data_IF_821281867608
#
_entry.id   IF_821281867608
#
_cell.length_a   1.000
_cell.length_b   1.000
_cell.length_c   1.000
_cell.angle_alpha   90.00
_cell.angle_beta   90.00
_cell.angle_gamma   90.00
#
_symmetry.space_group_name_H-M   'P 1'
#
loop_
_entity.id
_entity.type
_entity.pdbx_description
1 polymer ?
#
# COMPACT_ATOMS: atom_id res chain seq x y z
N UNK A 1 -52.66 -11.85 39.16
CA UNK A 1 -51.72 -11.69 40.16
C UNK A 1 -50.70 -10.96 39.31
N UNK A 2 -50.64 -9.95 39.24
CA UNK A 2 -49.96 -8.69 39.82
C UNK A 2 -48.94 -8.68 39.31
N UNK A 3 -48.49 -7.85 38.50
CA UNK A 3 -46.90 -6.79 38.38
C UNK A 3 -46.87 -5.82 39.26
N UNK A 4 -45.10 -5.65 39.59
CA UNK A 4 -44.74 -5.18 40.12
C UNK A 4 -44.36 -3.64 39.17
N UNK A 5 -44.46 -2.27 39.86
CA UNK A 5 -44.89 -1.10 39.16
C UNK A 5 -43.00 -0.24 39.47
N UNK A 6 -43.45 0.33 38.71
CA UNK A 6 -42.01 1.77 38.68
C UNK A 6 -42.64 2.98 39.77
N UNK A 7 -41.65 3.48 40.24
CA UNK A 7 -42.02 4.78 40.94
C UNK A 7 -41.30 5.75 40.08
N UNK A 8 -42.17 6.98 39.41
CA UNK A 8 -41.04 8.68 39.04
C UNK A 8 -40.94 9.07 40.34
N UNK A 9 -40.29 9.87 40.14
CA UNK A 9 -39.79 11.29 40.98
C UNK A 9 -38.65 11.68 40.41
N UNK A 10 -38.43 12.81 40.15
CA UNK A 10 -38.93 14.27 40.62
C UNK A 10 -38.31 14.89 41.12
N UNK A 11 -37.12 15.29 40.76
CA UNK A 11 -36.61 16.68 41.29
C UNK A 11 -35.61 17.61 40.47
N UNK A 12 -36.02 19.03 40.02
CA UNK A 12 -35.28 19.97 39.79
C UNK A 12 -34.75 20.47 40.66
N UNK A 13 -33.13 21.28 40.69
CA UNK A 13 -33.09 21.89 41.60
C UNK A 13 -31.35 22.73 40.91
N UNK A 14 -32.26 24.00 40.59
CA UNK A 14 -31.54 25.46 39.74
C UNK A 14 -31.06 25.97 40.75
N UNK A 15 -30.19 26.42 40.83
CA UNK A 15 -28.92 27.48 41.65
C UNK A 15 -28.37 27.37 43.12
N UNK A 16 -27.78 28.75 43.09
CA UNK A 16 -27.32 29.89 42.27
C UNK A 16 -25.82 30.10 42.81
N UNK A 17 -25.17 31.04 42.05
CA UNK A 17 -23.61 32.23 42.15
C UNK A 17 -24.04 32.59 43.40
N UNK A 18 -22.73 32.81 44.09
CA UNK A 18 -22.17 33.77 44.89
C UNK A 18 -20.57 33.27 45.23
N UNK A 19 -19.10 34.45 45.19
CA UNK A 19 -19.41 35.49 44.31
C UNK A 19 -17.50 36.33 45.00
N UNK A 20 -17.11 37.05 44.20
CA UNK A 20 -15.84 37.46 44.25
C UNK A 20 -16.14 38.16 45.35
N UNK A 21 -15.48 39.05 45.78
CA UNK A 21 -13.91 39.95 45.16
C UNK A 21 -13.00 40.79 46.14
N UNK A 22 -11.68 41.60 45.62
CA UNK A 22 -11.12 42.19 44.86
C UNK A 22 -9.63 42.05 45.01
N UNK A 23 -8.95 42.33 43.42
CA UNK A 23 -8.20 43.20 43.75
C UNK A 23 -6.74 43.29 42.93
N UNK A 24 -5.96 43.78 42.28
CA UNK A 24 -5.72 45.07 41.70
C UNK A 24 -4.74 44.62 39.65
N UNK A 25 -5.63 45.22 39.12
CA UNK A 25 -4.66 46.74 38.02
C UNK A 25 -3.40 45.91 37.35
N UNK A 26 -3.57 46.37 35.73
CA UNK A 26 -3.87 47.53 34.88
C UNK A 26 -3.50 47.21 33.58
N UNK A 27 -3.36 47.33 32.72
CA UNK A 27 -2.93 47.80 31.28
C UNK A 27 -3.76 47.34 29.91
N UNK A 28 -4.64 48.23 29.77
CA UNK A 28 -4.79 48.47 28.54
C UNK A 28 -4.24 48.20 26.70
N UNK A 29 -4.90 47.99 26.17
CA UNK A 29 -5.95 48.33 25.61
C UNK A 29 -6.26 48.32 24.13
N UNK A 30 -7.11 47.76 23.50
CA UNK A 30 -7.81 48.23 21.82
C UNK A 30 -7.12 48.08 20.71
N UNK A 31 -7.34 47.49 19.74
CA UNK A 31 -8.78 46.99 18.99
C UNK A 31 -8.63 46.72 17.39
N UNK A 32 -9.07 45.85 16.82
CA UNK A 32 -9.62 45.42 15.32
C UNK A 32 -10.59 46.70 15.20
N UNK A 33 -10.95 46.87 13.94
CA UNK A 33 -11.18 45.75 12.48
C UNK A 33 -10.74 46.55 10.91
N UNK A 34 -10.74 45.86 10.19
CA UNK A 34 -11.29 45.94 9.24
C UNK A 34 -10.75 46.89 7.79
N UNK A 35 -10.00 46.64 6.49
CA UNK A 35 -9.67 47.47 5.37
C UNK A 35 -9.16 46.30 4.04
N UNK A 36 -10.25 46.13 3.39
CA UNK A 36 -9.97 45.52 2.19
C UNK A 36 -9.58 47.02 1.05
N UNK A 37 -8.32 46.88 0.21
CA UNK A 37 -7.96 47.33 -1.16
C UNK A 37 -7.04 46.70 -1.62
N UNK A 38 -7.63 46.19 -3.19
CA UNK A 38 -5.86 46.45 -4.05
C UNK A 38 -5.82 47.07 -4.39
N UNK A 39 -3.94 47.13 -4.69
CA UNK A 39 -3.37 46.99 -6.12
C UNK A 39 -1.97 46.99 -6.62
N UNK A 40 -1.45 46.92 -7.10
CA UNK A 40 -0.07 46.77 -7.73
C UNK A 40 1.39 47.02 -6.80
N UNK A 41 2.39 46.24 -7.15
CA UNK A 41 3.52 46.50 -7.48
C UNK A 41 4.45 45.32 -7.71
N UNK A 42 5.13 44.92 -9.22
CA UNK A 42 5.97 44.28 -9.32
C UNK A 42 6.82 44.88 -9.43
N UNK A 43 8.28 44.74 -8.78
CA UNK A 43 9.88 44.67 -9.85
C UNK A 43 10.12 43.68 -10.36
N UNK A 44 10.48 43.44 -11.90
CA UNK A 44 10.89 42.43 -12.26
C UNK A 44 12.12 42.64 -12.53
N UNK A 45 13.02 41.33 -12.58
CA UNK A 45 14.19 41.44 -13.07
C UNK A 45 15.11 40.86 -12.25
N UNK A 46 16.45 40.03 -12.46
CA UNK A 46 17.27 39.89 -13.24
C UNK A 46 17.68 38.46 -12.95
N UNK A 47 17.85 37.31 -14.18
CA UNK A 47 18.70 36.40 -14.20
C UNK A 47 19.41 35.39 -14.07
N UNK A 48 19.98 34.25 -14.57
CA UNK A 48 20.15 33.95 -16.11
C UNK A 48 20.50 32.61 -15.79
N UNK A 49 20.85 31.24 -17.13
CA UNK A 49 21.09 30.30 -17.09
C UNK A 49 20.65 28.83 -16.56
N UNK A 50 19.95 27.95 -17.48
CA UNK A 50 20.64 27.52 -18.31
C UNK A 50 19.54 27.31 -19.72
N UNK A 51 20.15 27.44 -20.92
CA UNK A 51 18.97 26.48 -22.29
C UNK A 51 20.40 26.08 -22.82
N UNK A 52 19.54 25.23 -23.86
CA UNK A 52 20.40 24.47 -25.00
C UNK A 52 20.96 23.27 -24.43
N UNK A 53 20.80 22.03 -24.90
CA UNK A 53 20.46 21.00 -25.94
C UNK A 53 19.39 19.77 -26.00
N UNK A 54 18.87 19.09 -26.24
CA UNK A 54 18.85 19.26 -28.26
C UNK A 54 17.77 18.90 -28.78
N UNK A 55 16.81 19.88 -30.16
CA UNK A 55 15.92 19.36 -30.22
C UNK A 55 16.38 19.37 -31.87
N UNK A 56 16.98 18.74 -32.82
CA UNK A 56 17.03 18.51 -34.12
C UNK A 56 16.99 17.21 -34.37
N UNK A 57 15.52 16.57 -34.74
CA UNK A 57 15.30 15.90 -36.12
C UNK A 57 14.09 15.14 -36.55
N UNK A 58 13.27 16.20 -37.13
CA UNK A 58 12.50 15.68 -37.81
C UNK A 58 12.52 16.25 -39.50
N UNK A 59 12.42 14.88 -40.69
CA UNK A 59 11.78 14.65 -41.66
C UNK A 59 12.33 13.92 -42.58
N UNK A 60 11.09 12.78 -42.74
CA UNK A 60 11.51 12.27 -44.16
C UNK A 60 10.93 10.55 -44.37
N UNK A 61 9.77 9.97 -44.34
CA UNK A 61 9.06 8.50 -44.82
C UNK A 61 9.75 8.04 -45.67
N UNK A 62 10.06 6.72 -46.08
CA UNK A 62 8.29 5.85 -46.20
C UNK A 62 8.41 4.49 -45.75
N UNK A 63 7.04 3.69 -45.61
CA UNK A 63 6.44 2.78 -46.24
C UNK A 63 7.15 0.98 -45.90
N UNK A 64 5.54 0.62 -45.25
CA UNK A 64 5.96 -0.99 -44.79
C UNK A 64 5.22 -1.32 -43.15
N UNK A 65 3.84 -1.50 -43.49
CA UNK A 65 3.32 -2.62 -43.29
C UNK A 65 3.46 -3.91 -42.82
N UNK A 66 3.70 -3.96 -41.82
CA UNK A 66 3.37 -5.50 -41.23
C UNK A 66 3.00 -5.29 -40.04
N UNK A 67 1.85 -6.09 -39.26
CA UNK A 67 1.51 -6.10 -38.36
C UNK A 67 1.98 -7.28 -37.07
N UNK A 68 2.45 -6.97 -36.08
CA UNK A 68 2.96 -8.00 -35.38
C UNK A 68 2.19 -7.89 -33.52
N UNK A 69 0.91 -8.72 -34.25
CA UNK A 69 0.40 -8.77 -32.90
C UNK A 69 1.01 -9.84 -31.91
N UNK A 70 1.28 -9.66 -30.36
CA UNK A 70 0.56 -10.21 -29.41
C UNK A 70 1.97 -10.73 -29.08
N UNK A 71 2.76 -10.17 -28.51
CA UNK A 71 3.90 -11.26 -27.30
C UNK A 71 3.22 -11.38 -25.99
N UNK A 72 2.12 -12.31 -26.06
CA UNK A 72 1.36 -12.92 -25.16
C UNK A 72 2.31 -14.07 -24.61
N UNK A 73 3.27 -14.39 -23.45
CA UNK A 73 3.90 -14.90 -22.79
C UNK A 73 3.26 -16.20 -22.57
N UNK A 74 3.85 -17.01 -23.99
CA UNK A 74 2.44 -18.84 -24.27
C UNK A 74 3.40 -19.25 -23.04
N UNK A 75 2.01 -19.80 -22.17
CA UNK A 75 1.98 -20.95 -21.21
C UNK A 75 2.92 -22.02 -21.53
N UNK A 76 3.99 -22.44 -20.67
CA UNK A 76 4.49 -23.92 -20.46
C UNK A 76 5.64 -24.39 -21.62
N UNK A 77 6.60 -24.51 -21.75
CA UNK A 77 7.85 -25.52 -21.59
C UNK A 77 9.00 -24.78 -21.92
N UNK A 78 9.04 -23.80 -22.58
CA UNK A 78 10.35 -23.04 -22.81
C UNK A 78 12.14 -23.08 -22.08
N UNK A 79 11.95 -23.98 -21.05
CA UNK A 79 13.28 -23.91 -19.91
C UNK A 79 13.45 -22.51 -19.46
N UNK A 80 12.32 -21.58 -18.88
CA UNK A 80 12.44 -20.18 -18.11
C UNK A 80 13.24 -21.12 -16.81
N UNK A 81 13.67 -20.06 -16.41
CA UNK A 81 14.54 -20.50 -14.90
C UNK A 81 13.89 -18.39 -14.55
N UNK A 82 13.92 -18.24 -13.04
CA UNK A 82 13.77 -17.32 -12.45
C UNK A 82 15.31 -17.07 -12.38
N UNK A 83 15.10 -15.58 -12.88
CA UNK A 83 16.57 -14.70 -12.85
C UNK A 83 17.37 -15.19 -11.74
N UNK A 84 18.71 -14.53 -11.35
CA UNK A 84 19.24 -14.87 -9.70
C UNK A 84 19.31 -13.61 -9.35
N UNK A 85 18.86 -13.01 -8.34
CA UNK A 85 18.94 -11.62 -7.54
C UNK A 85 20.64 -11.19 -7.97
N UNK A 86 20.83 -10.08 -8.37
CA UNK A 86 22.06 -9.30 -9.16
C UNK A 86 22.47 -9.55 -9.99
N UNK A 87 21.76 -9.99 -11.16
CA UNK A 87 22.06 -10.56 -12.37
C UNK A 87 21.34 -9.13 -13.13
N UNK A 88 21.39 -8.57 -14.14
CA UNK A 88 20.93 -7.77 -15.24
C UNK A 88 19.49 -7.99 -15.53
N UNK A 89 19.55 -9.46 -15.87
CA UNK A 89 18.14 -10.44 -15.75
C UNK A 89 16.78 -10.15 -15.28
N UNK A 90 17.73 -10.11 -13.88
CA UNK A 90 16.62 -9.85 -12.45
C UNK A 90 16.28 -8.36 -12.56
N UNK A 91 17.24 -8.01 -12.32
CA UNK A 91 17.17 -6.02 -12.01
C UNK A 91 15.99 -5.83 -13.89
N UNK A 92 15.90 -6.45 -14.81
CA UNK A 92 14.82 -6.23 -15.56
C UNK A 92 13.63 -6.96 -15.17
N UNK A 93 13.66 -8.04 -14.69
CA UNK A 93 12.27 -8.44 -14.22
C UNK A 93 11.36 -8.14 -12.74
N UNK A 94 12.81 -7.59 -12.39
CA UNK A 94 12.04 -6.34 -10.89
C UNK A 94 11.56 -5.56 -11.73
N UNK A 95 11.96 -4.44 -12.58
CA UNK A 95 11.79 -3.61 -13.15
C UNK A 95 10.36 -3.22 -13.71
N UNK A 96 9.92 -4.79 -14.47
CA UNK A 96 9.00 -4.95 -15.12
C UNK A 96 8.00 -5.19 -14.22
N UNK A 97 7.74 -5.91 -13.40
CA UNK A 97 7.10 -6.58 -12.09
C UNK A 97 7.03 -5.42 -11.03
N UNK A 98 7.57 -4.43 -10.74
CA UNK A 98 7.23 -3.10 -10.70
C UNK A 98 6.78 -2.18 -10.91
N UNK A 99 6.37 -1.60 -12.04
CA UNK A 99 6.03 -1.34 -12.98
C UNK A 99 4.28 -1.35 -12.92
N UNK A 100 3.42 -0.66 -11.45
CA UNK A 100 2.22 -0.88 -11.33
C UNK A 100 1.14 -0.32 -12.27
N UNK A 101 0.53 -1.04 -13.30
CA UNK A 101 -0.02 -0.59 -13.95
C UNK A 101 -1.25 0.63 -12.89
N UNK A 102 -1.75 0.09 -11.88
CA UNK A 102 -2.47 0.87 -10.79
C UNK A 102 -2.12 2.75 -10.30
N UNK A 103 -0.84 2.47 -10.75
CA UNK A 103 -0.40 3.90 -10.14
C UNK A 103 0.36 4.39 -11.81
N UNK A 104 0.21 4.09 -12.95
CA UNK A 104 0.38 4.60 -13.97
C UNK A 104 1.81 4.43 -14.78
N UNK A 105 2.27 2.92 -13.96
CA UNK A 105 3.87 2.71 -14.16
C UNK A 105 4.88 3.37 -13.32
N UNK A 106 4.66 3.76 -12.42
CA UNK A 106 5.44 4.13 -11.58
C UNK A 106 5.73 3.90 -10.45
N UNK A 107 7.15 3.27 -10.43
CA UNK A 107 8.01 2.58 -9.70
C UNK A 107 8.17 2.94 -8.33
N UNK A 108 7.84 2.64 -7.14
CA UNK A 108 8.20 2.83 -5.52
C UNK A 108 8.92 1.76 -5.17
N UNK A 109 9.44 2.44 -3.96
CA UNK A 109 10.53 1.28 -3.57
C UNK A 109 10.04 0.51 -2.77
N UNK A 110 8.53 0.64 -2.84
CA UNK A 110 7.40 -0.45 -2.29
C UNK A 110 7.33 -1.41 -3.60
N UNK A 111 6.76 -0.96 -4.36
CA UNK A 111 6.54 -1.97 -5.39
C UNK A 111 7.64 -2.52 -6.15
N UNK A 112 8.93 -2.24 -5.56
CA UNK A 112 9.94 -2.68 -6.00
C UNK A 112 10.36 -3.80 -5.15
N UNK A 113 10.03 -3.85 -3.91
CA UNK A 113 10.17 -4.72 -2.92
C UNK A 113 9.15 -5.83 -3.13
N UNK A 114 8.15 -5.77 -3.79
CA UNK A 114 6.83 -6.62 -4.13
C UNK A 114 7.56 -7.15 -5.31
N UNK A 115 7.62 -6.85 -6.30
CA UNK A 115 8.31 -7.27 -7.34
C UNK A 115 9.56 -8.52 -7.26
N UNK A 116 10.45 -8.07 -5.95
CA UNK A 116 11.14 -8.95 -5.09
C UNK A 116 11.07 -10.26 -4.73
N UNK A 117 9.71 -9.68 -4.28
CA UNK A 117 9.23 -10.58 -2.95
C UNK A 117 8.75 -12.06 -4.25
N UNK A 118 7.78 -11.20 -4.98
CA UNK A 118 7.17 -11.87 -5.98
C UNK A 118 8.25 -13.58 -6.79
N UNK A 119 9.26 -12.77 -7.46
CA UNK A 119 10.43 -13.59 -8.07
C UNK A 119 11.43 -14.24 -6.83
N UNK A 120 11.25 -14.02 -5.81
CA UNK A 120 12.15 -15.19 -4.93
C UNK A 120 10.84 -16.19 -4.46
N UNK A 121 9.43 -15.56 -4.78
CA UNK A 121 8.70 -16.78 -4.27
C UNK A 121 8.40 -17.89 -5.39
N UNK A 122 8.45 -17.25 -6.76
CA UNK A 122 8.68 -18.30 -7.74
C UNK A 122 9.81 -18.77 -7.82
N UNK A 123 10.91 -18.35 -7.39
CA UNK A 123 12.67 -18.80 -7.62
C UNK A 123 12.62 -19.99 -6.81
N UNK A 124 11.93 -20.06 -5.39
CA UNK A 124 11.78 -21.16 -4.25
C UNK A 124 10.60 -21.96 -4.74
N UNK A 125 10.15 -22.07 -6.53
CA UNK A 125 9.16 -22.76 -6.41
C UNK A 125 7.33 -22.76 -5.39
N UNK A 126 7.72 -21.47 -4.29
CA UNK A 126 6.26 -21.63 -3.87
C UNK A 126 4.80 -21.00 -4.19
N UNK A 127 5.50 -20.61 -5.96
CA UNK A 127 4.36 -20.25 -6.67
C UNK A 127 4.66 -20.80 -8.09
N UNK A 128 3.79 -20.48 -9.07
CA UNK A 128 4.22 -21.40 -10.51
C UNK A 128 4.86 -19.66 -11.60
N UNK A 129 6.22 -20.41 -11.91
CA UNK A 129 6.46 -19.21 -12.72
C UNK A 129 5.88 -19.36 -13.95
N UNK A 130 6.18 -18.53 -15.19
CA UNK A 130 6.56 -17.71 -14.82
C UNK A 130 5.51 -16.42 -14.47
N UNK A 131 5.84 -15.79 -13.53
CA UNK A 131 5.09 -14.68 -12.88
C UNK A 131 4.60 -13.32 -14.06
N UNK A 132 3.78 -13.05 -13.78
CA UNK A 132 3.48 -11.63 -14.70
C UNK A 132 2.90 -10.11 -13.28
N UNK A 133 2.81 -8.83 -14.01
CA UNK A 133 2.18 -7.87 -12.95
C UNK A 133 0.89 -8.00 -13.00
N UNK A 134 -0.18 -8.49 -12.52
CA UNK A 134 -1.45 -8.56 -12.75
C UNK A 134 -1.68 -6.96 -12.97
N UNK A 135 -2.78 -7.07 -14.06
CA UNK A 135 -3.66 -5.64 -14.23
C UNK A 135 -4.68 -5.44 -14.07
N UNK A 136 -4.97 -4.59 -13.78
CA UNK A 136 -6.29 -3.57 -13.74
C UNK A 136 -7.31 -4.42 -13.97
N UNK A 137 -8.44 -4.99 -13.67
CA UNK A 137 -9.84 -5.68 -14.20
C UNK A 137 -10.80 -4.42 -14.55
N UNK A 138 -10.75 -3.78 -15.62
CA UNK A 138 -11.57 -2.90 -16.12
C UNK A 138 -13.03 -3.52 -16.73
N UNK A 139 -13.06 -4.74 -16.75
CA UNK A 139 -14.51 -5.43 -16.94
C UNK A 139 -15.65 -4.48 -17.20
N UNK A 140 -15.50 -4.00 -15.75
CA UNK A 140 -16.58 -3.24 -15.72
C UNK A 140 -16.22 -1.30 -15.24
N UNK A 141 -16.56 -0.74 -16.30
CA UNK A 141 -15.89 0.81 -16.45
C UNK A 141 -15.76 1.65 -15.36
N UNK A 142 -17.43 0.89 -14.45
CA UNK A 142 -18.10 2.09 -13.54
C UNK A 142 -17.19 1.50 -12.06
N UNK A 143 -16.25 0.17 -12.38
CA UNK A 143 -16.08 -0.29 -11.20
C UNK A 143 -14.26 -1.27 -11.35
N UNK A 144 -13.09 -0.23 -11.80
CA UNK A 144 -11.57 -1.42 -11.28
C UNK A 144 -11.85 -2.16 -10.04
N UNK A 145 -11.29 -3.15 -10.08
CA UNK A 145 -10.82 -4.04 -9.37
C UNK A 145 -9.54 -4.28 -9.63
N UNK A 146 -8.81 -4.29 -8.50
CA UNK A 146 -7.58 -4.80 -8.08
C UNK A 146 -7.24 -6.31 -7.91
N UNK A 147 -5.90 -6.51 -8.53
CA UNK A 147 -6.14 -8.49 -8.87
C UNK A 147 -5.17 -9.09 -8.04
N UNK A 148 -4.37 -8.10 -7.17
CA UNK A 148 -3.08 -7.97 -6.62
C UNK A 148 -2.13 -7.38 -7.19
N UNK A 149 -0.83 -8.54 -6.69
CA UNK A 149 0.39 -7.92 -7.37
C UNK A 149 0.69 -8.73 -8.56
N UNK A 150 0.21 -9.94 -8.61
CA UNK A 150 0.93 -10.70 -9.87
C UNK A 150 -0.21 -11.59 -10.16
N UNK A 151 0.17 -12.00 -11.44
CA UNK A 151 -0.48 -13.23 -12.15
C UNK A 151 0.95 -14.61 -12.18
N UNK A 152 0.12 -15.96 -11.43
CA UNK A 152 1.29 -16.67 -11.48
C UNK A 152 0.92 -17.29 -13.21
N UNK A 153 1.98 -18.47 -13.05
CA UNK A 153 1.89 -19.42 -14.37
C UNK A 153 1.05 -20.04 -15.22
N UNK A 154 0.06 -20.65 -13.76
CA UNK A 154 -1.40 -21.10 -13.83
C UNK A 154 -2.67 -20.43 -13.72
N UNK A 155 -2.38 -18.71 -13.54
CA UNK A 155 -3.34 -18.29 -14.17
C UNK A 155 -4.00 -17.94 -12.53
N UNK A 156 -3.70 -17.96 -11.37
CA UNK A 156 -3.59 -17.33 -10.14
C UNK A 156 -3.36 -15.97 -10.12
N UNK A 157 -4.07 -15.18 -8.99
CA UNK A 157 -3.94 -13.86 -8.81
C UNK A 157 -3.03 -13.71 -7.67
N UNK A 158 -2.04 -13.54 -7.38
CA UNK A 158 -1.28 -12.97 -5.85
C UNK A 158 -1.27 -11.38 -5.28
N UNK A 159 -1.45 -11.60 -4.10
CA UNK A 159 -1.41 -9.80 -3.63
C UNK A 159 0.18 -10.34 -2.66
N UNK A 160 1.12 -9.59 -1.96
CA UNK A 160 1.95 -9.39 -1.72
C UNK A 160 1.57 -8.74 0.16
N UNK A 161 2.20 -9.37 0.89
CA UNK A 161 1.28 -8.48 2.16
C UNK A 161 2.77 -8.79 2.98
N UNK A 162 2.90 -7.75 3.62
CA UNK A 162 4.25 -7.44 4.47
C UNK A 162 3.69 -7.06 6.13
N UNK A 163 3.21 -7.58 6.72
CA UNK A 163 3.13 -7.64 7.73
C UNK A 163 4.31 -7.23 8.96
N UNK A 164 4.43 -6.58 10.30
CA UNK A 164 5.38 -5.89 10.56
C UNK A 164 5.19 -5.74 12.17
N UNK A 165 6.00 -6.41 12.99
CA UNK A 165 6.12 -6.20 14.52
C UNK A 165 7.18 -5.65 14.68
N UNK A 166 8.61 -5.30 14.33
CA UNK A 166 9.75 -4.94 14.21
C UNK A 166 9.65 -3.65 13.13
N UNK A 167 10.87 -2.79 13.30
CA UNK A 167 10.34 -1.57 12.48
C UNK A 167 11.45 -1.62 11.41
N UNK A 168 11.11 -1.37 10.50
CA UNK A 168 11.28 -1.64 8.89
C UNK A 168 12.81 -1.09 8.71
N UNK A 169 12.45 -0.28 9.32
CA UNK A 169 13.09 1.28 8.83
C UNK A 169 14.04 1.96 9.45
N UNK A 170 14.80 3.02 9.41
CA UNK A 170 15.10 4.09 10.07
C UNK A 170 16.11 3.50 11.64
N UNK A 171 16.26 4.65 12.70
CA UNK A 171 17.16 4.60 13.65
C UNK A 171 16.64 2.94 14.91
N UNK A 172 15.56 2.63 14.51
CA UNK A 172 15.11 1.66 15.08
C UNK A 172 14.82 0.25 14.63
N UNK A 173 15.74 0.73 13.18
CA UNK A 173 15.48 -0.96 12.50
C UNK A 173 15.46 -2.32 13.04
N UNK A 174 14.54 -2.95 12.79
CA UNK A 174 14.42 -4.20 13.62
C UNK A 174 14.54 -4.38 15.17
N UNK A 175 14.36 -3.44 16.11
CA UNK A 175 13.70 -3.17 17.14
C UNK A 175 12.29 -3.36 16.73
N UNK A 176 11.66 -4.64 17.99
CA UNK A 176 10.39 -4.48 18.16
C UNK A 176 9.64 -3.23 18.49
N UNK A 177 8.28 -3.22 17.66
CA UNK A 177 7.77 -1.68 17.82
C UNK A 177 7.07 -2.25 18.96
N UNK A 178 6.74 -0.84 19.45
CA UNK A 178 5.68 -0.95 21.37
C UNK A 178 4.25 -1.16 20.67
N UNK A 179 3.66 -1.67 21.86
CA UNK A 179 2.28 -2.39 22.05
C UNK A 179 1.78 -0.69 21.72
N UNK A 180 0.15 -1.64 20.36
CA UNK A 180 -0.25 -0.09 20.44
C UNK A 180 0.00 0.99 19.36
N UNK A 181 1.54 0.44 19.12
CA UNK A 181 2.14 1.13 17.49
C UNK A 181 0.98 0.64 16.25
N UNK A 182 0.57 1.92 15.52
CA UNK A 182 -0.32 1.68 14.32
C UNK A 182 0.85 0.84 13.34
N UNK A 183 -0.02 -0.24 12.71
CA UNK A 183 0.51 -0.87 11.48
C UNK A 183 1.35 -1.99 12.21
N UNK A 184 1.54 -2.29 13.67
CA UNK A 184 1.88 -3.35 14.32
C UNK A 184 0.96 -4.54 13.83
N UNK A 185 1.86 -5.85 13.72
CA UNK A 185 0.92 -7.13 13.99
C UNK A 185 0.12 -7.16 14.61
N UNK A 186 -1.05 -7.32 14.49
CA UNK A 186 -2.57 -8.24 14.92
C UNK A 186 -2.62 -9.40 14.39
N UNK A 187 -2.55 -10.36 15.05
CA UNK A 187 -3.45 -11.79 14.58
C UNK A 187 -4.89 -11.89 14.04
N UNK A 188 -5.29 -10.99 14.81
CA UNK A 188 -6.91 -11.19 14.50
C UNK A 188 -7.42 -10.52 13.57
N UNK A 189 -6.70 -9.08 13.54
CA UNK A 189 -6.89 -8.39 11.94
C UNK A 189 -6.17 -9.08 10.59
N UNK A 190 -5.21 -8.96 10.71
CA UNK A 190 -4.19 -9.83 9.69
C UNK A 190 -5.16 -11.10 9.58
N UNK A 191 -5.26 -11.87 10.12
CA UNK A 191 -6.08 -13.22 9.81
C UNK A 191 -7.21 -12.61 9.02
N UNK A 192 -7.69 -11.92 8.92
CA UNK A 192 -9.31 -11.66 8.84
C UNK A 192 -8.97 -10.54 7.28
N UNK A 193 -7.53 -9.87 7.47
CA UNK A 193 -7.06 -9.43 6.11
C UNK A 193 -6.78 -10.78 4.96
N UNK A 194 -6.34 -11.84 5.21
CA UNK A 194 -5.96 -12.96 4.47
C UNK A 194 -7.59 -13.79 4.42
N UNK A 195 -8.58 -13.44 5.00
CA UNK A 195 -9.96 -14.33 4.54
C UNK A 195 -10.39 -13.07 2.98
N UNK A 196 -10.41 -12.18 3.97
CA UNK A 196 -10.81 -10.81 2.77
C UNK A 196 -10.37 -11.15 1.08
N UNK A 197 -8.90 -11.82 0.99
CA UNK A 197 -8.19 -11.48 0.22
C UNK A 197 -8.22 -12.59 -0.78
N UNK A 198 -8.39 -13.89 -0.23
CA UNK A 198 -9.02 -15.02 -0.28
C UNK A 198 -10.52 -15.30 -0.53
N UNK A 199 -11.09 -14.84 -0.03
CA UNK A 199 -12.64 -14.92 -0.69
C UNK A 199 -12.74 -13.75 -1.78
N UNK A 200 -11.91 -12.71 -1.83
CA UNK A 200 -11.88 -11.72 -3.40
C UNK A 200 -11.55 -12.49 -4.53
N UNK A 201 -10.88 -13.85 -4.11
CA UNK A 201 -10.45 -15.03 -5.30
C UNK A 201 -9.03 -14.70 -5.52
N UNK A 202 -7.88 -14.19 -4.25
CA UNK A 202 -6.78 -13.98 -4.12
C UNK A 202 -5.97 -14.87 -3.55
N UNK A 203 -4.52 -15.08 -4.09
CA UNK A 203 -3.77 -16.01 -3.00
C UNK A 203 -2.53 -15.03 -2.28
N UNK A 204 -2.21 -14.99 -1.22
CA UNK A 204 -1.53 -14.28 -0.65
C UNK A 204 0.21 -15.05 -0.21
N UNK A 205 0.92 -13.61 -0.65
CA UNK A 205 2.53 -14.07 -0.17
C UNK A 205 2.78 -13.28 1.16
N UNK A 206 3.49 -13.73 2.60
CA UNK A 206 3.76 -12.88 2.86
C UNK A 206 5.50 -12.61 2.68
N UNK A 207 5.75 -11.66 3.14
CA UNK A 207 7.13 -10.94 3.03
C UNK A 207 7.41 -10.72 4.75
N UNK A 208 7.64 -12.18 5.57
CA UNK A 208 7.78 -12.42 6.63
C UNK A 208 9.11 -11.50 7.61
N UNK A 209 9.77 -10.63 6.40
CA UNK A 209 11.27 -10.17 6.82
C UNK A 209 10.87 -9.14 8.03
N UNK A 210 9.65 -8.45 8.45
CA UNK A 210 10.12 -7.63 9.50
C UNK A 210 8.87 -8.07 11.10
N UNK A 211 8.94 -9.70 10.91
CA UNK A 211 8.50 -9.93 11.86
C UNK A 211 9.04 -10.81 12.71
N UNK A 212 8.63 -10.68 14.27
CA UNK A 212 9.61 -11.35 15.14
C UNK A 212 8.97 -12.64 14.72
N UNK A 213 10.20 -13.63 15.30
CA UNK A 213 9.95 -15.16 15.06
C UNK A 213 8.62 -15.86 15.78
N UNK A 214 8.13 -15.14 17.13
CA UNK A 214 6.68 -15.01 17.65
C UNK A 214 5.86 -14.96 17.36
N UNK A 215 5.45 -13.55 16.35
CA UNK A 215 4.51 -13.29 15.30
C UNK A 215 4.48 -13.70 13.89
N UNK A 216 5.50 -14.50 13.61
CA UNK A 216 5.70 -15.52 12.43
C UNK A 216 5.69 -16.50 12.49
N UNK A 217 5.15 -17.64 13.69
CA UNK A 217 4.66 -18.56 14.38
C UNK A 217 3.20 -18.56 14.70
N UNK A 218 3.03 -17.17 15.10
CA UNK A 218 1.68 -17.38 14.94
C UNK A 218 0.76 -17.09 14.19
N UNK A 219 1.21 -16.15 12.75
CA UNK A 219 0.51 -16.13 11.48
C UNK A 219 0.84 -17.55 10.65
N UNK A 220 1.81 -18.17 11.39
CA UNK A 220 1.46 -19.65 10.50
C UNK A 220 0.56 -20.27 11.06
N UNK A 221 0.35 -20.82 12.69
CA UNK A 221 -0.66 -21.62 13.15
C UNK A 221 -2.30 -21.10 12.73
N UNK A 222 -2.71 -19.74 12.72
CA UNK A 222 -3.42 -19.15 12.04
C UNK A 222 -4.20 -19.41 11.03
N UNK A 223 -3.08 -19.15 9.64
CA UNK A 223 -3.48 -19.92 8.15
C UNK A 223 -3.40 -21.43 8.55
N UNK A 224 -2.74 -22.47 9.32
CA UNK A 224 -2.41 -23.72 9.52
C UNK A 224 -3.94 -24.04 10.29
N UNK A 225 -4.32 -22.76 11.47
CA UNK A 225 -5.36 -23.88 11.61
C UNK A 225 -7.09 -23.05 10.84
N UNK A 226 -6.97 -22.37 9.72
CA UNK A 226 -7.98 -22.02 8.71
C UNK A 226 -8.15 -22.59 7.87
N UNK A 227 -8.80 -24.12 7.14
CA UNK A 227 -8.93 -24.64 6.31
C UNK A 227 -9.25 -23.61 4.62
N UNK A 228 -9.66 -22.73 4.74
CA UNK A 228 -9.96 -21.34 3.62
C UNK A 228 -8.74 -20.99 3.14
N UNK A 229 -7.52 -20.77 3.66
CA UNK A 229 -6.42 -20.51 3.84
C UNK A 229 -5.46 -21.15 3.16
N UNK A 230 -6.00 -22.74 3.17
CA UNK A 230 -4.64 -23.46 2.69
C UNK A 230 -4.49 -23.85 1.51
N UNK A 231 -3.07 -23.89 1.28
CA UNK A 231 -2.86 -23.97 -0.52
C UNK A 231 -3.09 -22.55 -0.61
N UNK A 232 -3.08 -21.09 0.09
CA UNK A 232 -4.20 -20.08 -1.06
C UNK A 232 -2.67 -19.26 -0.40
N UNK A 233 -2.05 -19.38 0.57
CA UNK A 233 -1.19 -18.42 1.29
C UNK A 233 0.32 -19.17 1.61
N UNK A 234 1.19 -18.27 0.78
CA UNK A 234 2.73 -19.08 1.34
C UNK A 234 3.89 -17.52 1.98
N UNK A 235 4.78 -18.29 2.31
CA UNK A 235 5.53 -17.68 3.33
C UNK A 235 6.92 -17.66 2.47
N UNK A 236 7.78 -16.07 2.91
CA UNK A 236 8.44 -16.13 2.58
C UNK A 236 9.55 -15.51 3.70
N UNK A 237 10.81 -16.03 4.06
CA UNK A 237 11.47 -16.16 5.24
C UNK A 237 12.72 -15.69 4.75
#
# INVERSE_FOLDING_TARGET
MAKPKTPHGGGNGDGPNSSRPPGDGEGDGAGTPSGRRRSTDVPENVSRAQETVAEEARQGRPGGDQGGSQGKPSGSDDGYQTPKPGTPEYDRRVQELAADPAHNGKISAKSRREAEVGLEAEAQGKIPGPIRRAELDNTDPAFQKDQGEFIDGNGNNWDVKSPVDTFPAGRQAGQPMPEGTKGRYDGDEFEQKLADEVDGGQHVIIDSKNLSPSSLADLKRRVAGNTDLDGKVVFLE
#
